data_IF_546538992954
#
_entry.id   IF_546538992954
#
_cell.length_a   1.000
_cell.length_b   1.000
_cell.length_c   1.000
_cell.angle_alpha   90.00
_cell.angle_beta   90.00
_cell.angle_gamma   90.00
#
_symmetry.space_group_name_H-M   'P 1'
#
loop_
_entity.id
_entity.type
_entity.pdbx_description
1 polymer ?
#
# COMPACT_ATOMS: atom_id res chain seq x y z
N UNK A 1 10.43 -7.89 2.22
CA UNK A 1 8.99 -7.96 0.98
C UNK A 1 9.00 -6.62 0.77
N UNK A 2 9.07 -6.56 -0.59
CA UNK A 2 8.81 -4.94 -0.92
C UNK A 2 6.91 -4.82 -1.75
N UNK A 3 6.43 -3.94 -0.88
CA UNK A 3 4.73 -4.05 -1.47
C UNK A 3 4.79 -3.08 -2.20
N UNK A 4 4.75 -2.51 -3.91
CA UNK A 4 4.72 -1.62 -4.55
C UNK A 4 3.08 -1.74 -4.90
N UNK A 5 2.46 -0.87 -3.41
CA UNK A 5 1.08 -0.10 -3.74
C UNK A 5 1.04 1.37 -4.96
N UNK A 6 0.92 0.97 -5.57
CA UNK A 6 0.08 1.57 -7.02
C UNK A 6 0.72 1.58 -8.05
N UNK A 7 0.11 1.61 -9.17
CA UNK A 7 -0.19 1.72 -10.60
C UNK A 7 -1.06 2.55 -11.22
N UNK A 8 -1.23 3.44 -11.10
CA UNK A 8 -1.97 4.38 -11.88
C UNK A 8 -1.36 4.34 -13.32
N UNK A 9 -2.39 4.20 -14.37
CA UNK A 9 -1.99 4.59 -15.54
C UNK A 9 -1.39 5.97 -15.90
N UNK A 10 -0.63 5.90 -16.39
CA UNK A 10 -0.02 6.75 -17.50
C UNK A 10 -0.63 6.35 -19.58
N UNK A 11 -0.97 7.10 -19.54
CA UNK A 11 -1.72 7.40 -21.23
C UNK A 11 0.18 7.01 -21.71
N UNK A 12 -0.29 6.09 -22.92
CA UNK A 12 0.89 5.94 -23.92
C UNK A 12 1.98 6.93 -23.92
N UNK A 13 3.28 6.36 -23.56
CA UNK A 13 4.22 6.82 -24.19
C UNK A 13 5.11 5.68 -24.94
N UNK A 14 5.75 5.50 -25.92
CA UNK A 14 6.44 4.46 -26.49
C UNK A 14 7.90 4.17 -25.77
N UNK A 15 8.40 3.68 -24.71
CA UNK A 15 9.83 3.96 -24.81
C UNK A 15 10.20 2.79 -23.86
N UNK A 16 10.60 2.02 -23.92
CA UNK A 16 11.05 0.65 -23.15
C UNK A 16 11.44 0.86 -21.68
N UNK A 17 10.37 -0.52 -21.12
CA UNK A 17 10.55 0.20 -19.37
C UNK A 17 11.19 -0.07 -19.15
N UNK A 18 12.17 0.24 -18.52
CA UNK A 18 13.60 0.54 -17.47
C UNK A 18 13.17 0.10 -15.91
N UNK A 19 14.36 -0.86 -15.71
CA UNK A 19 14.06 -1.53 -14.66
C UNK A 19 14.74 -0.41 -13.31
N UNK A 20 14.14 -0.63 -11.74
CA UNK A 20 14.75 -0.16 -11.22
C UNK A 20 16.29 0.88 -10.90
N UNK A 21 16.67 -0.93 -11.11
CA UNK A 21 18.31 -0.30 -11.04
C UNK A 21 18.94 0.46 -12.26
N UNK A 22 18.40 0.49 -13.25
CA UNK A 22 18.63 1.41 -14.42
C UNK A 22 18.56 2.26 -14.53
N UNK A 23 17.23 3.27 -13.85
CA UNK A 23 16.75 4.55 -13.46
C UNK A 23 17.68 4.77 -12.09
N UNK A 24 17.95 4.24 -11.52
CA UNK A 24 18.86 4.49 -10.45
C UNK A 24 20.53 4.85 -10.46
N UNK A 25 20.93 4.25 -11.81
CA UNK A 25 21.97 3.79 -12.39
C UNK A 25 22.17 5.63 -13.27
N UNK A 26 21.29 5.92 -14.19
CA UNK A 26 20.81 6.91 -14.99
C UNK A 26 21.07 8.30 -14.19
N UNK A 27 20.26 7.89 -12.87
CA UNK A 27 20.23 9.66 -11.46
C UNK A 27 19.15 10.06 -12.04
N UNK A 28 18.21 9.37 -12.93
CA UNK A 28 16.89 10.14 -13.69
C UNK A 28 15.78 9.88 -12.70
N UNK A 29 15.98 9.70 -11.56
CA UNK A 29 15.31 9.76 -10.47
C UNK A 29 15.33 10.26 -8.85
N UNK A 30 14.76 11.26 -8.43
CA UNK A 30 15.31 11.83 -7.10
C UNK A 30 14.46 11.11 -6.05
N UNK A 31 15.32 10.46 -5.04
CA UNK A 31 14.66 9.64 -4.15
C UNK A 31 14.10 10.79 -3.02
N UNK A 32 12.81 11.46 -3.03
CA UNK A 32 12.11 12.68 -1.91
C UNK A 32 11.69 12.01 -0.46
N UNK A 33 11.95 12.23 0.76
CA UNK A 33 11.71 11.50 1.65
C UNK A 33 10.91 12.62 2.27
N UNK A 34 10.91 13.72 2.31
CA UNK A 34 10.28 15.06 2.92
C UNK A 34 8.89 15.35 3.17
N UNK A 35 7.93 13.84 3.24
CA UNK A 35 6.32 13.45 3.62
C UNK A 35 6.04 12.02 4.16
N UNK A 36 5.86 12.00 4.89
CA UNK A 36 5.43 10.48 5.82
C UNK A 36 4.08 10.06 5.04
N UNK A 37 3.74 9.50 4.70
CA UNK A 37 1.96 8.22 4.75
C UNK A 37 1.68 9.10 5.87
N UNK A 38 0.55 9.22 6.01
CA UNK A 38 -0.22 10.22 6.88
C UNK A 38 -1.12 8.59 7.40
N UNK A 39 -1.33 8.65 8.48
CA UNK A 39 -1.51 7.44 9.44
C UNK A 39 -3.50 7.40 9.11
N UNK A 40 -3.76 8.36 8.98
CA UNK A 40 -5.27 8.44 8.83
C UNK A 40 -5.56 8.56 7.27
N UNK A 41 -4.47 8.29 6.35
CA UNK A 41 -4.98 8.00 4.84
C UNK A 41 -5.07 6.51 4.79
N UNK A 42 -5.89 6.27 3.38
CA UNK A 42 -6.63 5.25 3.23
C UNK A 42 -5.21 4.17 2.69
N UNK A 43 -4.37 4.46 2.32
CA UNK A 43 -2.91 3.67 1.81
C UNK A 43 -2.21 3.39 3.22
N UNK A 44 -2.17 3.79 4.54
CA UNK A 44 -1.56 3.30 5.57
C UNK A 44 -2.45 1.94 6.09
N UNK A 45 -4.13 2.33 6.21
CA UNK A 45 -4.57 1.08 6.39
C UNK A 45 -4.21 -0.45 5.74
N UNK A 46 -4.43 0.12 4.47
CA UNK A 46 -3.75 -1.25 3.33
C UNK A 46 -3.14 -1.35 3.79
N UNK A 47 -1.72 -0.89 4.17
CA UNK A 47 -0.28 -1.32 4.54
C UNK A 47 -0.35 -2.55 5.82
N UNK A 48 -1.25 -1.28 7.11
CA UNK A 48 -0.83 -2.03 8.13
C UNK A 48 -2.19 -3.75 8.27
N UNK A 49 -3.11 -3.31 7.20
CA UNK A 49 -3.64 -4.66 7.66
C UNK A 49 -3.13 -5.82 6.38
N UNK A 50 -2.01 -5.86 5.58
CA UNK A 50 -0.93 -6.65 4.55
C UNK A 50 -0.02 -7.24 5.77
N UNK A 51 0.64 -6.38 6.48
CA UNK A 51 1.03 -6.69 7.69
C UNK A 51 0.75 -7.45 8.70
N UNK A 52 -0.45 -7.50 9.07
CA UNK A 52 -1.01 -7.88 10.13
C UNK A 52 -1.79 -9.40 9.26
N UNK A 53 -1.84 -9.46 7.75
CA UNK A 53 -2.28 -10.76 7.38
C UNK A 53 -1.40 -11.63 7.28
N UNK A 54 -0.11 -11.01 6.91
CA UNK A 54 1.52 -11.50 6.41
C UNK A 54 2.21 -11.94 8.11
N UNK A 55 2.12 -11.42 9.35
CA UNK A 55 2.96 -11.45 10.20
C UNK A 55 4.37 -10.54 10.57
N UNK A 56 4.87 -9.98 9.03
CA UNK A 56 5.65 -8.99 9.24
C UNK A 56 5.44 -7.60 9.89
N UNK A 57 6.35 -7.50 10.82
CA UNK A 57 6.75 -6.47 11.37
C UNK A 57 7.36 -4.86 10.86
N UNK A 58 7.43 -4.83 9.44
CA UNK A 58 7.80 -3.74 8.57
C UNK A 58 7.35 -4.00 7.05
N UNK A 59 7.54 -2.77 6.30
CA UNK A 59 7.47 -2.90 4.83
C UNK A 59 8.21 -1.86 4.24
N UNK A 60 8.50 -1.47 3.35
CA UNK A 60 9.55 -0.80 2.14
C UNK A 60 8.22 -0.22 1.46
N UNK A 61 7.35 0.72 1.48
CA UNK A 61 6.16 1.59 0.31
C UNK A 61 7.01 2.11 -0.23
N UNK A 62 7.23 1.89 -1.62
CA UNK A 62 7.84 2.58 -2.73
C UNK A 62 6.84 3.13 -3.26
N UNK A 63 6.64 4.83 -4.43
CA UNK A 63 5.82 4.80 -4.75
C UNK A 63 6.47 5.67 -6.16
N UNK A 64 6.13 5.72 -7.54
CA UNK A 64 6.73 5.83 -8.45
C UNK A 64 6.27 7.05 -8.86
N UNK A 65 6.38 8.38 -9.27
CA UNK A 65 5.69 9.06 -9.70
C UNK A 65 5.98 9.21 -11.68
N UNK A 66 7.06 8.78 -12.11
CA UNK A 66 7.64 8.85 -13.12
C UNK A 66 8.45 9.75 -13.66
N UNK A 67 9.36 10.65 -12.47
CA UNK A 67 10.15 11.28 -11.95
C UNK A 67 10.75 11.71 -11.60
N UNK A 68 9.67 11.43 -9.76
CA UNK A 68 10.45 11.30 -8.84
C UNK A 68 10.09 9.50 -7.87
N UNK A 69 11.12 9.22 -7.31
CA UNK A 69 10.74 8.07 -5.96
C UNK A 69 10.37 8.34 -4.87
N UNK A 70 9.73 8.07 -4.20
CA UNK A 70 8.90 8.42 -3.31
C UNK A 70 9.34 6.97 -2.02
N UNK A 71 9.85 7.06 -0.84
CA UNK A 71 10.34 6.09 -0.22
C UNK A 71 10.30 5.77 1.19
N UNK A 72 9.30 5.03 1.90
CA UNK A 72 9.40 5.38 3.47
C UNK A 72 9.30 3.69 3.69
N UNK A 73 9.80 3.75 4.69
CA UNK A 73 9.55 2.36 5.59
C UNK A 73 8.58 2.24 6.96
N UNK A 74 7.85 1.56 6.19
CA UNK A 74 6.06 1.51 7.36
C UNK A 74 6.50 0.31 8.38
N UNK A 75 6.22 0.57 9.75
CA UNK A 75 6.24 -0.34 10.91
C UNK A 75 4.72 -0.94 11.10
N UNK A 76 5.02 -1.98 11.32
CA UNK A 76 3.33 -2.59 11.77
C UNK A 76 2.51 -2.09 13.00
N UNK A 77 1.89 -1.70 12.87
CA UNK A 77 1.08 -1.05 14.44
C UNK A 77 0.05 -1.83 14.54
N UNK A 78 0.11 -2.45 15.72
CA UNK A 78 -0.86 -3.53 16.30
C UNK A 78 -2.12 -3.02 16.61
N UNK A 79 -2.60 -1.47 17.35
CA UNK A 79 -3.31 -1.07 17.91
C UNK A 79 -4.35 -0.31 16.27
N UNK A 80 -3.39 0.06 15.53
CA UNK A 80 -4.21 0.14 14.31
C UNK A 80 -4.44 -0.50 13.42
N UNK A 81 -3.84 -2.41 13.76
CA UNK A 81 -4.54 -3.30 13.12
C UNK A 81 -5.60 -3.83 13.94
N UNK A 82 -6.24 -3.70 15.13
CA UNK A 82 -7.24 -3.97 16.47
C UNK A 82 -7.82 -3.59 15.53
N UNK A 83 -8.06 -2.20 15.69
CA UNK A 83 -9.07 -0.98 15.84
C UNK A 83 -9.83 -1.77 13.97
N UNK A 84 -8.94 -1.81 12.98
CA UNK A 84 -9.56 -2.47 11.70
C UNK A 84 -10.08 -3.42 11.62
N UNK A 85 -9.65 -4.73 12.40
CA UNK A 85 -10.38 -5.34 12.74
C UNK A 85 -11.46 -5.69 13.37
N UNK A 86 -11.97 -4.86 14.14
CA UNK A 86 -13.38 -4.67 15.05
C UNK A 86 -14.28 -4.13 13.57
N UNK A 87 -13.95 -3.03 13.06
CA UNK A 87 -14.56 -3.12 12.27
C UNK A 87 -15.02 -3.84 11.39
N UNK A 88 -13.97 -4.73 10.42
CA UNK A 88 -14.08 -5.37 9.37
C UNK A 88 -14.91 -7.06 10.00
N UNK A 89 -14.93 -7.19 11.25
CA UNK A 89 -15.61 -7.85 12.10
C UNK A 89 -17.00 -7.54 12.23
N UNK A 90 -17.14 -6.54 12.01
CA UNK A 90 -18.70 -5.73 12.08
C UNK A 90 -18.92 -5.96 10.88
N UNK A 91 -18.61 -5.36 10.01
CA UNK A 91 -18.83 -5.62 8.24
C UNK A 91 -19.46 -6.94 8.27
N UNK A 92 -18.39 -8.06 8.28
CA UNK A 92 -18.28 -9.47 8.13
C UNK A 92 -19.62 -10.17 8.16
N UNK A 93 -19.79 -9.79 9.57
CA UNK A 93 -20.95 -10.07 10.52
C UNK A 93 -22.35 -9.49 9.80
N UNK A 94 -22.27 -8.58 9.82
CA UNK A 94 -23.84 -7.89 9.08
C UNK A 94 -24.00 -8.04 7.64
N UNK A 95 -22.54 -8.76 6.96
CA UNK A 95 -23.39 -9.05 5.61
C UNK A 95 -23.05 -10.44 5.44
N UNK A 96 -22.86 -11.24 6.20
CA UNK A 96 -23.19 -12.88 5.81
C UNK A 96 -24.15 -12.94 6.55
N UNK A 97 -25.25 -12.12 7.68
CA UNK A 97 -26.36 -12.19 8.22
C UNK A 97 -27.49 -11.66 7.19
N UNK A 98 -27.21 -10.69 6.25
CA UNK A 98 -28.36 -9.90 5.11
C UNK A 98 -28.07 -10.96 4.08
N UNK A 99 -27.00 -11.65 3.86
CA UNK A 99 -27.12 -12.48 2.78
C UNK A 99 -27.60 -13.86 2.72
N UNK A 100 -27.41 -14.02 4.75
CA UNK A 100 -28.55 -15.67 4.59
C UNK A 100 -29.74 -15.65 4.68
N UNK A 101 -30.52 -14.22 3.92
CA UNK A 101 -31.83 -13.84 4.02
C UNK A 101 -32.28 -13.97 2.01
N UNK A 102 -31.22 -13.91 1.93
CA UNK A 102 -31.54 -14.08 0.07
C UNK A 102 -30.11 -14.96 -0.28
N UNK A 103 -30.70 -16.15 -0.95
CA UNK A 103 -29.56 -17.00 -1.53
C UNK A 103 -29.11 -16.64 -2.84
N UNK A 104 -27.73 -16.82 -3.02
CA UNK A 104 -27.18 -16.46 -4.65
C UNK A 104 -27.77 -17.50 -5.48
#
# INVERSE_FOLDING_TARGET
>A
MTLALLRRNTSKSNGGRLTVQEAIQKRQVHFFKERKLSERHKYFYQVQGQLGVTGLTWCDLIVDSGGDIYFERIMFDAQVCEDMFAVLERFCTTHLESNGNNPI
#
